data_IF_959434499822
#
_entry.id   IF_959434499822
#
_cell.length_a   1.000
_cell.length_b   1.000
_cell.length_c   1.000
_cell.angle_alpha   90.00
_cell.angle_beta   90.00
_cell.angle_gamma   90.00
#
_symmetry.space_group_name_H-M   'P 1'
#
loop_
_entity.id
_entity.type
_entity.pdbx_description
1 polymer ?
#
# COMPACT_ATOMS: atom_id res chain seq x y z
N UNK A 1 4.15 5.75 29.45
CA UNK A 1 3.21 5.73 28.45
C UNK A 1 3.62 5.55 27.13
N UNK A 2 3.12 4.19 26.83
CA UNK A 2 3.64 3.61 25.28
C UNK A 2 2.88 4.75 24.63
N UNK A 3 3.85 5.15 23.05
CA UNK A 3 2.96 5.99 22.40
C UNK A 3 2.20 4.70 21.44
N UNK A 4 1.01 5.51 20.46
CA UNK A 4 0.73 4.42 19.79
C UNK A 4 1.34 3.70 18.62
N UNK A 5 2.15 4.59 18.18
CA UNK A 5 3.13 3.26 17.16
C UNK A 5 4.21 2.32 17.93
N UNK A 6 4.30 2.36 19.16
CA UNK A 6 5.06 1.08 20.28
C UNK A 6 3.94 0.44 20.24
N UNK A 7 2.09 0.64 20.62
CA UNK A 7 1.15 -0.18 20.75
C UNK A 7 0.92 -0.79 19.52
N UNK A 8 1.23 -0.69 18.22
CA UNK A 8 1.03 -1.23 17.06
C UNK A 8 2.41 -1.99 16.79
N UNK A 9 3.35 -1.40 17.20
CA UNK A 9 4.13 -2.52 16.79
C UNK A 9 4.01 -3.24 18.09
N UNK A 10 4.27 -3.59 18.87
CA UNK A 10 4.64 -4.47 19.98
C UNK A 10 3.31 -5.76 19.48
N UNK A 11 1.82 -4.98 18.88
CA UNK A 11 0.42 -5.95 18.58
C UNK A 11 1.02 -7.02 17.21
N UNK A 12 1.27 -6.26 16.22
CA UNK A 12 2.30 -7.12 15.44
C UNK A 12 3.25 -8.08 15.72
N UNK A 13 3.99 -7.65 16.79
CA UNK A 13 4.96 -8.64 17.42
C UNK A 13 4.38 -9.61 18.06
N UNK A 14 3.10 -9.31 18.71
CA UNK A 14 2.64 -10.62 19.40
C UNK A 14 1.65 -11.29 18.67
N UNK A 15 1.43 -10.68 17.43
CA UNK A 15 0.54 -11.54 16.44
C UNK A 15 1.17 -12.43 15.72
N UNK A 16 2.35 -12.07 15.34
CA UNK A 16 3.79 -12.71 14.72
C UNK A 16 4.20 -13.69 15.60
N UNK A 17 4.33 -13.36 17.25
CA UNK A 17 4.63 -14.42 17.59
C UNK A 17 3.96 -15.42 18.08
N UNK A 18 2.88 -15.57 18.27
CA UNK A 18 1.28 -16.50 18.08
C UNK A 18 1.19 -17.81 17.20
N UNK A 19 1.53 -16.81 16.44
CA UNK A 19 1.43 -17.83 15.02
C UNK A 19 2.85 -18.53 14.47
N UNK A 20 3.82 -18.51 15.29
CA UNK A 20 4.97 -18.88 15.47
C UNK A 20 6.05 -18.20 14.32
N UNK A 21 5.62 -16.89 13.65
CA UNK A 21 6.20 -16.58 12.38
C UNK A 21 7.55 -15.87 13.39
N UNK A 22 8.66 -16.37 12.54
CA UNK A 22 10.13 -15.51 13.01
C UNK A 22 10.43 -13.87 12.27
N UNK A 23 11.05 -13.78 13.30
CA UNK A 23 11.26 -12.17 12.89
C UNK A 23 12.34 -11.38 13.55
N UNK A 24 13.28 -10.62 13.68
CA UNK A 24 14.32 -10.10 13.54
C UNK A 24 14.46 -8.71 14.68
N UNK A 25 15.53 -8.16 15.11
CA UNK A 25 15.48 -6.97 15.57
C UNK A 25 14.40 -5.81 15.44
N UNK A 26 14.45 -5.50 14.35
CA UNK A 26 13.99 -4.65 13.69
C UNK A 26 12.22 -4.91 13.36
N UNK A 27 11.64 -6.02 13.58
CA UNK A 27 10.68 -6.62 13.05
C UNK A 27 10.38 -7.19 11.97
N UNK A 28 11.51 -7.26 10.86
CA UNK A 28 11.25 -7.68 9.33
C UNK A 28 11.10 -9.34 9.86
N UNK A 29 10.53 -10.40 8.98
CA UNK A 29 10.23 -11.55 9.04
C UNK A 29 11.35 -11.94 8.34
N UNK A 30 12.38 -13.17 8.38
CA UNK A 30 13.32 -13.90 7.15
C UNK A 30 12.56 -14.30 6.12
N UNK A 31 11.37 -14.65 5.85
CA UNK A 31 10.70 -15.08 4.51
C UNK A 31 9.66 -13.47 4.46
N UNK A 32 9.19 -13.32 3.23
CA UNK A 32 8.52 -12.39 2.74
C UNK A 32 6.82 -13.17 3.16
N UNK A 33 6.72 -14.42 2.72
CA UNK A 33 5.60 -14.98 2.85
C UNK A 33 4.69 -15.01 4.22
N UNK A 34 5.78 -15.23 5.67
CA UNK A 34 5.68 -14.96 6.83
C UNK A 34 4.81 -13.83 7.09
N UNK A 35 4.91 -12.55 6.40
CA UNK A 35 3.68 -11.74 6.67
C UNK A 35 2.40 -11.16 5.56
N UNK A 36 2.17 -12.51 5.02
CA UNK A 36 1.62 -12.75 3.76
C UNK A 36 0.21 -13.65 4.38
N UNK A 37 -0.61 -13.01 4.30
CA UNK A 37 -1.97 -14.46 4.79
C UNK A 37 -2.15 -15.34 4.11
N UNK A 38 -1.76 -14.91 2.53
CA UNK A 38 -2.08 -15.83 1.44
C UNK A 38 -0.73 -15.94 0.04
N UNK A 39 -0.59 -16.90 -0.19
CA UNK A 39 0.56 -16.87 -1.07
C UNK A 39 0.62 -15.56 -2.37
N UNK A 40 1.88 -15.01 -2.77
CA UNK A 40 1.99 -14.23 -3.63
C UNK A 40 1.56 -14.45 -4.85
N UNK A 41 0.35 -14.05 -5.67
CA UNK A 41 0.10 -14.19 -6.88
C UNK A 41 1.59 -13.92 -8.18
N UNK A 42 1.71 -14.74 -8.79
CA UNK A 42 3.05 -14.41 -9.99
C UNK A 42 2.61 -12.86 -10.43
N UNK A 43 1.45 -12.60 -10.83
CA UNK A 43 0.81 -11.30 -11.70
C UNK A 43 1.36 -10.30 -10.34
N UNK A 44 0.36 -10.38 -9.36
CA UNK A 44 0.76 -8.85 -8.45
C UNK A 44 1.96 -8.82 -7.76
N UNK A 45 3.06 -9.98 -8.44
CA UNK A 45 4.33 -9.90 -7.92
C UNK A 45 5.00 -8.87 -8.64
N UNK A 46 4.80 -9.58 -10.24
CA UNK A 46 5.38 -8.71 -11.30
C UNK A 46 5.11 -7.09 -11.10
N UNK A 47 4.17 -6.35 -10.85
CA UNK A 47 3.68 -5.36 -10.79
C UNK A 47 4.59 -4.85 -9.33
N UNK A 48 4.97 -5.02 -8.08
CA UNK A 48 5.78 -4.82 -7.03
C UNK A 48 7.12 -4.72 -7.68
N UNK A 49 7.71 -6.28 -8.57
CA UNK A 49 8.89 -6.01 -8.49
C UNK A 49 9.25 -4.94 -10.07
N UNK A 50 8.35 -4.75 -10.74
CA UNK A 50 8.63 -2.89 -12.03
C UNK A 50 8.11 -1.95 -10.71
N UNK A 51 7.59 -2.03 -9.76
CA UNK A 51 7.80 -0.55 -8.86
C UNK A 51 8.89 -0.59 -8.22
N UNK A 52 9.39 0.95 -7.80
CA UNK A 52 10.75 1.40 -7.48
C UNK A 52 11.21 1.41 -6.12
N UNK A 53 10.39 1.00 -5.14
CA UNK A 53 10.39 1.38 -3.73
C UNK A 53 10.79 0.01 -3.21
N UNK A 54 11.20 -0.44 -3.45
CA UNK A 54 12.66 -1.61 -3.02
C UNK A 54 11.46 -2.96 -1.74
N UNK A 55 10.37 -3.12 -2.28
CA UNK A 55 9.04 -3.61 -1.46
C UNK A 55 9.44 -5.34 -1.37
N UNK A 56 9.90 -5.85 -2.07
CA UNK A 56 10.44 -7.29 -2.31
C UNK A 56 12.02 -7.49 -1.71
N UNK A 57 12.65 -6.41 -1.85
CA UNK A 57 14.10 -6.56 -1.60
C UNK A 57 15.18 -6.53 -2.74
N UNK A 58 16.35 -6.86 -2.62
CA UNK A 58 17.55 -7.23 -3.77
C UNK A 58 18.60 -7.48 -3.32
N UNK A 59 19.30 -8.45 -3.53
CA UNK A 59 20.93 -9.14 -3.12
C UNK A 59 20.95 -9.30 -1.86
N UNK A 60 20.14 -9.92 -1.36
CA UNK A 60 20.40 -10.19 0.42
C UNK A 60 20.01 -9.05 1.50
N UNK A 61 19.49 -7.91 1.16
CA UNK A 61 18.63 -6.98 1.59
C UNK A 61 17.29 -7.40 1.83
N UNK A 62 16.61 -7.39 2.84
CA UNK A 62 15.07 -7.59 3.22
C UNK A 62 14.59 -6.47 2.24
N UNK A 63 13.11 -6.58 2.00
CA UNK A 63 12.29 -6.23 0.58
C UNK A 63 11.29 -4.87 2.39
N UNK A 64 11.21 -3.98 1.94
CA UNK A 64 10.15 -3.00 3.03
C UNK A 64 8.84 -3.98 3.13
N UNK A 65 8.32 -5.05 2.43
CA UNK A 65 7.11 -5.77 2.23
C UNK A 65 7.16 -6.93 3.79
N UNK A 66 8.86 -7.45 4.02
CA UNK A 66 9.10 -7.91 5.55
C UNK A 66 8.81 -7.29 6.82
N UNK A 67 8.45 -5.82 6.69
CA UNK A 67 8.22 -5.55 7.75
C UNK A 67 7.02 -5.79 8.64
N UNK A 68 6.41 -6.27 9.95
CA UNK A 68 5.40 -6.63 10.22
C UNK A 68 4.00 -5.74 10.44
N UNK A 69 4.66 -4.50 10.15
CA UNK A 69 3.98 -3.00 10.16
C UNK A 69 4.12 -2.74 8.58
N UNK A 70 4.44 -3.15 7.65
CA UNK A 70 4.66 -2.72 6.44
C UNK A 70 3.26 -2.46 5.64
N UNK A 71 2.97 -1.29 5.26
CA UNK A 71 2.30 -0.48 4.63
C UNK A 71 2.10 -1.32 3.00
N UNK A 72 2.89 -2.04 2.68
CA UNK A 72 2.18 -2.70 1.07
C UNK A 72 2.25 -4.03 1.59
N UNK A 73 2.51 -4.71 3.05
CA UNK A 73 2.08 -6.01 2.99
C UNK A 73 0.43 -5.68 3.61
N UNK A 74 0.49 -4.33 4.24
CA UNK A 74 -1.07 -4.63 4.35
C UNK A 74 -2.11 -4.18 3.04
N UNK A 75 -1.47 -3.12 2.02
CA UNK A 75 -2.16 -3.74 0.87
C UNK A 75 -2.59 -4.97 0.09
N UNK A 76 -1.06 -5.64 0.53
CA UNK A 76 -1.28 -7.21 -0.38
C UNK A 76 -2.04 -8.23 0.25
N UNK A 77 -2.05 -8.24 2.04
CA UNK A 77 -3.29 -8.99 2.93
C UNK A 77 -4.50 -8.32 2.63
N UNK A 78 -4.94 -6.99 2.11
CA UNK A 78 -5.80 -6.86 1.55
C UNK A 78 -6.45 -7.01 0.24
N UNK A 79 -6.01 -6.29 -0.67
CA UNK A 79 -6.50 -6.22 -1.83
C UNK A 79 -6.63 -7.51 -2.90
N UNK A 80 -5.10 -8.29 -2.44
CA UNK A 80 -4.84 -9.18 -3.62
C UNK A 80 -5.84 -10.44 -3.71
N UNK A 81 -6.44 -10.73 -2.47
CA UNK A 81 -7.85 -11.42 -2.61
C UNK A 81 -8.74 -11.12 -3.68
N UNK A 82 -9.15 -10.35 -4.01
CA UNK A 82 -10.36 -9.42 -4.97
C UNK A 82 -9.38 -9.98 -6.13
N UNK A 83 -8.30 -9.75 -6.71
CA UNK A 83 -7.27 -10.09 -7.83
C UNK A 83 -8.28 -11.15 -9.05
N UNK A 84 -9.10 -12.31 -7.72
CA UNK A 84 -9.35 -13.42 -8.20
C UNK A 84 -10.77 -13.34 -8.02
N UNK A 85 -11.96 -11.73 -7.92
CA UNK A 85 -12.91 -11.55 -7.80
C UNK A 85 -13.42 -11.29 -8.60
N UNK A 86 -14.85 -10.41 -7.97
CA UNK A 86 -15.35 -9.37 -8.85
C UNK A 86 -14.57 -8.00 -8.16
N UNK A 87 -13.94 -7.36 -8.80
CA UNK A 87 -12.96 -6.24 -8.66
C UNK A 87 -14.01 -4.67 -8.06
N UNK A 88 -15.23 -4.79 -8.53
CA UNK A 88 -16.61 -3.68 -8.51
C UNK A 88 -16.76 -3.56 -6.96
N UNK A 89 -17.02 -4.67 -6.46
CA UNK A 89 -17.61 -5.27 -5.08
C UNK A 89 -16.36 -4.15 -3.87
N UNK A 90 -14.98 -4.40 -4.15
CA UNK A 90 -14.21 -4.02 -3.68
C UNK A 90 -13.70 -2.68 -3.64
N UNK A 91 -13.89 -2.31 -4.97
CA UNK A 91 -14.11 -0.48 -5.58
C UNK A 91 -14.82 0.02 -4.89
N UNK A 92 -16.44 -0.79 -5.05
CA UNK A 92 -17.64 0.05 -3.90
C UNK A 92 -17.21 0.18 -2.85
N UNK A 93 -16.28 -0.78 -1.92
CA UNK A 93 -16.22 -1.02 -0.36
C UNK A 93 -15.46 0.55 -0.40
N UNK A 94 -14.51 0.76 -1.59
CA UNK A 94 -13.52 1.53 -1.17
C UNK A 94 -14.23 3.57 -2.04
N UNK A 95 -15.47 3.37 -2.23
CA UNK A 95 -15.95 4.55 -2.31
C UNK A 95 -15.54 4.89 -4.10
N UNK A 96 -15.12 4.04 -4.98
CA UNK A 96 -15.07 4.17 -6.02
C UNK A 96 -15.97 4.42 -6.32
N UNK A 97 -16.16 5.03 -7.78
CA UNK A 97 -17.99 5.03 -8.91
C UNK A 97 -17.86 3.43 -9.42
N UNK A 98 -19.56 2.98 -9.77
CA UNK A 98 -19.45 1.60 -10.53
C UNK A 98 -18.72 1.84 -11.71
N UNK A 99 -18.66 0.83 -12.40
CA UNK A 99 -17.95 0.18 -13.39
C UNK A 99 -16.76 0.49 -13.39
N UNK A 100 -16.04 0.61 -12.16
CA UNK A 100 -14.99 0.09 -11.79
C UNK A 100 -14.41 -1.84 -12.13
N UNK A 101 -13.70 -2.02 -13.32
CA UNK A 101 -13.60 -3.54 -13.43
C UNK A 101 -11.94 -3.60 -13.30
N UNK A 102 -11.30 -2.83 -13.14
CA UNK A 102 -9.99 -3.62 -13.37
C UNK A 102 -8.93 -2.91 -12.17
N UNK A 103 -8.09 -3.62 -11.27
CA UNK A 103 -7.16 -3.43 -10.28
C UNK A 103 -6.16 -3.89 -10.34
N UNK A 104 -4.62 -3.04 -10.10
CA UNK A 104 -3.52 -2.38 -10.19
C UNK A 104 -2.74 -2.03 -9.02
N UNK A 105 -1.50 -2.86 -8.48
CA UNK A 105 -0.63 -2.43 -7.77
C UNK A 105 0.49 -1.49 -8.35
N UNK A 106 1.02 -0.73 -7.56
CA UNK A 106 2.28 -0.17 -7.08
C UNK A 106 2.22 1.00 -8.66
N UNK A 107 1.38 1.30 -9.16
CA UNK A 107 1.09 1.70 -10.53
C UNK A 107 1.38 2.97 -10.54
N UNK A 108 2.77 3.20 -11.30
CA UNK A 108 3.38 4.69 -11.99
C UNK A 108 2.72 5.06 -12.57
N UNK A 109 2.30 6.69 -11.91
CA UNK A 109 1.93 8.02 -12.46
C UNK A 109 2.48 8.99 -12.72
N UNK A 110 3.04 9.09 -14.04
CA UNK A 110 3.58 10.63 -14.66
C UNK A 110 2.53 11.57 -13.71
N UNK A 111 3.43 12.86 -13.37
CA UNK A 111 2.60 14.07 -13.26
C UNK A 111 3.71 15.38 -13.96
N UNK A 112 2.83 16.55 -14.48
CA UNK A 112 2.77 17.60 -14.80
C UNK A 112 3.49 17.94 -13.94
N UNK A 113 3.91 17.60 -12.93
CA UNK A 113 4.98 18.99 -11.59
C UNK A 113 6.86 18.00 -11.79
N UNK A 114 6.46 17.37 -12.64
CA UNK A 114 7.94 16.98 -12.53
C UNK A 114 8.63 16.48 -11.75
N UNK A 115 9.72 15.55 -11.47
CA UNK A 115 10.60 14.60 -10.59
C UNK A 115 10.12 12.96 -11.13
N UNK A 116 10.43 12.56 -9.69
CA UNK A 116 10.13 11.10 -9.49
C UNK A 116 8.34 10.98 -9.65
N UNK A 117 7.65 10.31 -10.37
CA UNK A 117 6.62 9.66 -10.53
C UNK A 117 6.17 9.42 -9.15
N UNK A 118 5.09 9.34 -8.44
CA UNK A 118 4.30 8.33 -7.43
C UNK A 118 3.95 7.26 -8.06
N UNK A 119 4.50 6.48 -7.08
CA UNK A 119 4.09 4.88 -7.44
C UNK A 119 2.64 4.85 -6.14
N UNK A 120 1.33 4.08 -6.74
CA UNK A 120 0.21 4.23 -6.04
C UNK A 120 0.12 2.90 -5.67
N UNK A 121 -0.60 2.45 -4.12
CA UNK A 121 -0.37 1.24 -3.37
C UNK A 121 -1.50 0.58 -4.87
N UNK A 122 -2.51 1.11 -4.70
CA UNK A 122 -3.83 0.30 -5.44
C UNK A 122 -4.22 1.50 -6.15
N UNK A 123 -4.48 1.22 -7.34
CA UNK A 123 -5.60 2.17 -8.55
C UNK A 123 -6.67 1.12 -9.24
N UNK A 124 -7.83 1.42 -8.60
CA UNK A 124 -9.22 0.74 -9.50
C UNK A 124 -8.69 1.82 -10.86
N UNK A 125 -9.54 0.76 -11.99
CA UNK A 125 -10.18 2.06 -13.66
C UNK A 125 -10.81 1.02 -13.83
N UNK A 126 -11.79 1.84 -14.94
CA UNK A 126 -13.01 1.87 -15.62
C UNK A 126 -12.93 2.18 -16.89
N UNK A 127 -13.80 1.35 -17.67
CA UNK A 127 -14.03 2.37 -19.53
C UNK A 127 -14.57 3.54 -18.67
N UNK A 128 -13.66 4.63 -19.62
CA UNK A 128 -13.83 6.38 -19.97
C UNK A 128 -14.12 6.61 -18.44
N UNK A 129 -13.55 5.81 -16.90
CA UNK A 129 -13.93 6.47 -15.58
C UNK A 129 -12.87 6.75 -15.54
N UNK A 130 -12.72 8.12 -14.33
CA UNK A 130 -11.74 8.93 -14.12
C UNK A 130 -10.47 7.51 -12.65
N UNK A 131 -9.58 7.12 -12.54
CA UNK A 131 -9.16 5.86 -12.01
C UNK A 131 -9.48 6.76 -10.22
N UNK A 132 -9.78 5.83 -9.16
CA UNK A 132 -9.32 5.92 -7.93
C UNK A 132 -8.14 4.94 -7.50
N UNK A 133 -7.32 5.93 -6.84
CA UNK A 133 -6.29 5.47 -6.34
C UNK A 133 -6.26 5.14 -4.43
N UNK A 134 -5.46 4.44 -3.73
CA UNK A 134 -5.44 3.96 -2.62
C UNK A 134 -4.18 4.18 -2.28
N UNK A 135 -3.90 4.99 -1.23
CA UNK A 135 -2.49 5.25 -0.47
C UNK A 135 -2.45 4.84 0.80
N UNK A 136 -1.84 3.28 1.46
CA UNK A 136 -1.26 2.79 2.60
C UNK A 136 -0.31 3.45 3.39
N UNK A 137 -1.04 3.78 4.58
CA UNK A 137 -0.11 4.37 5.77
C UNK A 137 -0.24 3.60 6.94
N UNK A 138 0.72 2.74 7.10
CA UNK A 138 0.18 1.85 8.47
C UNK A 138 0.72 2.53 9.77
N UNK A 139 1.99 2.76 10.02
CA UNK A 139 2.55 3.48 11.18
C UNK A 139 2.83 4.84 11.00
N UNK A 140 2.94 5.40 9.79
CA UNK A 140 3.39 6.89 9.59
C UNK A 140 2.57 7.95 10.31
N UNK A 141 1.00 7.91 10.44
CA UNK A 141 -0.01 8.14 11.18
C UNK A 141 0.63 8.86 12.34
N UNK A 142 1.03 7.95 13.06
CA UNK A 142 1.61 7.60 14.01
C UNK A 142 3.07 7.85 15.02
N UNK A 143 3.82 8.29 14.02
CA UNK A 143 5.41 8.14 14.29
C UNK A 143 5.65 9.83 14.28
N UNK A 144 4.81 10.80 14.32
CA UNK A 144 4.80 12.42 14.90
C UNK A 144 3.95 13.19 14.25
N UNK A 145 3.31 14.24 14.99
CA UNK A 145 2.42 15.32 14.09
C UNK A 145 2.81 15.90 13.19
N UNK A 146 3.87 15.72 12.34
CA UNK A 146 3.58 16.12 10.92
C UNK A 146 2.88 17.09 10.29
N UNK A 147 2.62 18.42 10.86
CA UNK A 147 1.76 19.04 9.65
C UNK A 147 1.58 18.79 8.27
N UNK A 148 0.54 17.81 7.83
CA UNK A 148 0.73 17.32 6.39
C UNK A 148 -0.35 18.36 5.74
N UNK A 149 0.20 19.78 5.47
CA UNK A 149 -0.69 20.70 4.26
C UNK A 149 -0.26 20.10 2.97
N UNK A 150 -0.92 19.55 2.36
CA UNK A 150 -0.80 19.30 0.88
C UNK A 150 -0.48 20.76 0.45
N UNK A 151 0.46 20.95 -0.56
CA UNK A 151 0.97 21.39 -1.18
C UNK A 151 0.67 22.17 -2.20
N UNK A 152 0.14 23.52 -2.33
CA UNK A 152 -0.56 24.59 -3.33
C UNK A 152 -0.43 23.76 -4.82
N UNK A 153 0.56 23.17 -4.87
CA UNK A 153 1.11 22.96 -6.31
C UNK A 153 0.43 21.83 -6.71
N UNK A 154 -0.11 20.51 -5.90
CA UNK A 154 -1.15 19.75 -6.29
C UNK A 154 -2.33 20.60 -6.53
N UNK A 155 -3.05 21.09 -5.78
CA UNK A 155 -4.14 21.68 -5.81
C UNK A 155 -4.46 22.49 -7.31
N UNK A 156 -3.87 23.62 -7.41
CA UNK A 156 -3.18 24.25 -8.20
C UNK A 156 -3.34 23.78 -10.16
N UNK A 157 -2.97 22.13 -10.24
CA UNK A 157 -2.22 21.85 -11.09
C UNK A 157 -3.65 21.02 -11.70
N UNK A 158 -4.50 20.96 -12.74
CA UNK A 158 -5.22 19.91 -13.20
C UNK A 158 -4.23 18.53 -13.10
N UNK A 159 -4.44 17.49 -12.13
CA UNK A 159 -3.48 16.28 -12.36
C UNK A 159 -4.60 15.11 -12.78
N UNK A 160 -4.13 14.21 -13.51
CA UNK A 160 -4.97 12.93 -14.51
C UNK A 160 -5.73 12.23 -13.02
N UNK A 161 -6.02 12.87 -12.21
CA UNK A 161 -6.22 11.96 -11.04
C UNK A 161 -7.51 12.96 -10.50
N UNK A 162 -7.74 14.47 -11.02
CA UNK A 162 -8.57 14.84 -9.85
C UNK A 162 -8.31 15.31 -8.62
N UNK A 163 -9.13 16.70 -7.62
CA UNK A 163 -8.80 16.67 -6.44
C UNK A 163 -8.68 15.67 -5.20
N UNK A 164 -7.55 15.72 -4.51
CA UNK A 164 -7.54 14.53 -3.50
C UNK A 164 -8.46 14.94 -2.29
N UNK A 165 -9.70 14.08 -2.21
CA UNK A 165 -10.68 14.15 -1.13
C UNK A 165 -10.16 13.04 -0.44
N UNK A 166 -9.70 13.38 1.09
CA UNK A 166 -9.49 12.54 2.19
C UNK A 166 -10.95 12.34 2.38
N UNK A 167 -11.38 10.92 2.34
CA UNK A 167 -12.12 10.35 3.48
C UNK A 167 -11.72 10.31 4.85
N UNK A 168 -12.38 11.24 5.74
CA UNK A 168 -11.93 11.41 7.34
C UNK A 168 -12.32 9.75 8.09
#
# INVERSE_FOLDING_TARGET
MSTTFELICNQQQAWARQRGIKFDKDGYTFSLNDNLFSLFLPEVKKEFQSGKGDELGSDGKRGKMQSLHSSSALVVNVFRYWVNQDVSDIASACGAPQGMTEMHFEQTRPTPLGGIPPHLDVEFSGNKLKPLAIESKFTEPYHRHTKRTIKDKYLNVPGPMGTTSQMR
#
